data_IF_267071801305
#
_entry.id   IF_267071801305
#
_cell.length_a   1.000
_cell.length_b   1.000
_cell.length_c   1.000
_cell.angle_alpha   90.00
_cell.angle_beta   90.00
_cell.angle_gamma   90.00
#
_symmetry.space_group_name_H-M   'P 1'
#
loop_
_entity.id
_entity.type
_entity.pdbx_description
1 polymer ?
#
# COMPACT_ATOMS: atom_id res chain seq x y z
N UNK A 1 -16.63 28.03 -0.50
CA UNK A 1 -17.22 27.41 0.80
C UNK A 1 -17.08 25.86 0.92
N UNK A 2 -18.07 25.03 -0.40
CA UNK A 2 -17.89 23.92 0.01
C UNK A 2 -16.50 23.28 -0.35
N UNK A 3 -16.09 23.93 -1.27
CA UNK A 3 -15.28 23.23 -1.76
C UNK A 3 -13.41 22.69 -0.80
N UNK A 4 -13.75 23.78 0.94
CA UNK A 4 -13.08 23.69 1.51
C UNK A 4 -13.78 22.53 2.41
N UNK A 5 -14.79 22.28 2.52
CA UNK A 5 -15.61 21.09 3.41
C UNK A 5 -15.23 20.06 2.89
N UNK A 6 -15.24 19.96 1.80
CA UNK A 6 -14.45 18.34 0.77
C UNK A 6 -14.21 17.98 1.34
N UNK A 7 -12.66 18.73 1.16
CA UNK A 7 -11.08 18.15 1.52
C UNK A 7 -11.34 18.40 3.12
N UNK A 8 -11.76 18.61 3.67
CA UNK A 8 -11.99 18.36 5.42
C UNK A 8 -12.20 16.96 5.60
N UNK A 9 -13.41 16.67 5.15
CA UNK A 9 -14.51 15.43 5.25
C UNK A 9 -13.33 14.33 4.68
N UNK A 10 -12.81 14.27 3.38
CA UNK A 10 -12.02 13.10 3.15
C UNK A 10 -10.88 13.09 4.08
N UNK A 11 -10.27 14.19 4.59
CA UNK A 11 -9.38 14.00 5.68
C UNK A 11 -9.50 13.15 7.06
N UNK A 12 -11.35 13.73 7.60
CA UNK A 12 -11.72 12.98 8.52
C UNK A 12 -11.93 11.15 7.84
N UNK A 13 -12.32 11.03 6.51
CA UNK A 13 -12.40 9.96 6.63
C UNK A 13 -11.05 8.92 6.61
N UNK A 14 -10.16 9.69 6.43
CA UNK A 14 -8.96 9.06 6.42
C UNK A 14 -8.31 8.69 7.83
N UNK A 15 -8.37 9.63 8.95
CA UNK A 15 -8.48 9.21 9.81
C UNK A 15 -9.54 8.52 11.08
N UNK A 16 -10.51 8.29 10.16
CA UNK A 16 -11.33 6.81 10.78
C UNK A 16 -10.86 5.51 10.55
N UNK A 17 -9.99 5.62 9.70
CA UNK A 17 -9.34 4.27 10.29
C UNK A 17 -8.84 3.40 8.82
N UNK A 18 -9.76 2.91 8.06
CA UNK A 18 -8.86 1.81 7.10
C UNK A 18 -9.26 2.40 5.64
N UNK A 19 -9.24 3.82 5.38
CA UNK A 19 -9.60 4.43 4.16
C UNK A 19 -8.16 5.11 3.92
N UNK A 20 -8.02 4.67 2.39
CA UNK A 20 -6.72 5.34 1.86
C UNK A 20 -7.17 5.58 0.37
N UNK A 21 -6.37 7.20 0.39
CA UNK A 21 -6.06 7.75 -0.82
C UNK A 21 -6.66 6.74 -1.99
N UNK A 22 -7.47 7.12 -3.06
CA UNK A 22 -7.03 6.37 -4.71
C UNK A 22 -5.93 6.25 -4.77
N UNK A 23 -5.18 7.66 -4.56
CA UNK A 23 -3.76 7.76 -5.63
C UNK A 23 -2.62 6.97 -5.20
N UNK A 24 -2.61 6.47 -3.35
CA UNK A 24 -1.98 6.05 -2.53
C UNK A 24 -1.89 4.72 -3.46
N UNK A 25 -3.36 4.40 -3.24
CA UNK A 25 -3.71 3.01 -3.36
C UNK A 25 -2.73 2.40 -4.80
N UNK A 26 -3.45 3.20 -5.63
CA UNK A 26 -3.34 2.85 -6.99
C UNK A 26 -1.84 2.95 -7.29
N UNK A 27 -0.46 3.80 -6.61
CA UNK A 27 1.03 3.37 -6.54
C UNK A 27 1.07 2.46 -6.23
N UNK A 28 0.77 1.63 -5.00
CA UNK A 28 1.12 0.83 -4.43
C UNK A 28 0.88 -0.61 -5.54
N UNK A 29 -0.32 -0.31 -5.84
CA UNK A 29 -0.90 -1.58 -6.73
C UNK A 29 -0.28 -1.53 -8.40
N UNK A 30 -0.11 -0.53 -8.62
CA UNK A 30 1.12 -0.25 -9.59
C UNK A 30 2.54 -0.72 -9.52
N UNK A 31 3.05 -0.34 -7.79
CA UNK A 31 4.67 -1.20 -7.44
C UNK A 31 4.19 -2.70 -7.31
N UNK A 32 3.12 -3.37 -7.03
CA UNK A 32 3.21 -4.70 -6.60
C UNK A 32 3.15 -5.50 -8.17
N UNK A 33 2.54 -4.53 -8.86
CA UNK A 33 2.39 -5.43 -10.25
C UNK A 33 4.05 -5.35 -11.08
N UNK A 34 4.09 -4.77 -10.96
CA UNK A 34 5.47 -4.41 -11.71
C UNK A 34 6.69 -4.89 -10.94
N UNK A 35 7.11 -4.46 -10.18
CA UNK A 35 8.10 -4.98 -9.34
C UNK A 35 7.84 -5.88 -7.78
N UNK A 36 7.45 -5.47 -7.16
CA UNK A 36 7.20 -6.06 -6.28
C UNK A 36 6.99 -7.68 -5.80
N UNK A 37 6.04 -8.32 -6.61
CA UNK A 37 5.86 -9.82 -6.52
C UNK A 37 7.32 -10.42 -7.23
N UNK A 38 8.47 -10.00 -7.55
CA UNK A 38 9.40 -9.82 -8.94
C UNK A 38 10.46 -10.22 -6.75
N UNK A 39 10.58 -8.80 -5.98
CA UNK A 39 11.25 -8.91 -5.17
C UNK A 39 11.20 -9.54 -3.63
N UNK A 40 9.91 -9.37 -4.09
CA UNK A 40 8.60 -10.76 -2.69
C UNK A 40 8.42 -11.26 -2.99
N UNK A 41 8.82 -12.62 -3.60
CA UNK A 41 8.11 -13.28 -4.41
C UNK A 41 7.32 -14.46 -3.23
N UNK A 42 6.79 -15.88 -2.93
CA UNK A 42 5.92 -15.99 -2.13
C UNK A 42 6.59 -16.27 -0.78
N UNK A 43 5.32 -15.85 0.23
CA UNK A 43 6.03 -16.04 1.79
C UNK A 43 6.19 -14.70 2.55
N UNK A 44 6.15 -14.38 3.76
CA UNK A 44 5.91 -12.91 4.26
C UNK A 44 7.20 -12.41 4.55
N UNK A 45 6.92 -10.84 4.18
CA UNK A 45 7.82 -9.93 4.55
C UNK A 45 8.38 -9.05 5.14
N UNK A 46 8.91 -8.00 5.69
CA UNK A 46 8.66 -7.14 6.46
C UNK A 46 8.34 -5.86 6.19
N UNK A 47 7.01 -5.01 6.65
CA UNK A 47 6.65 -4.07 5.68
C UNK A 47 7.65 -3.10 5.65
N UNK A 48 8.58 -2.74 6.27
CA UNK A 48 9.74 -2.29 6.41
C UNK A 48 10.65 -2.20 5.35
N UNK A 49 10.99 -3.53 4.65
CA UNK A 49 11.43 -3.28 3.76
C UNK A 49 11.09 -3.58 2.47
N UNK A 50 9.64 -3.69 2.20
CA UNK A 50 8.56 -3.80 1.37
C UNK A 50 8.73 -2.28 0.84
N UNK A 51 8.37 -1.25 2.02
CA UNK A 51 8.09 0.10 1.70
C UNK A 51 9.56 0.61 0.89
N UNK A 52 10.76 0.37 1.30
CA UNK A 52 11.97 0.73 1.00
C UNK A 52 12.14 0.70 -0.20
N UNK A 53 11.79 -0.47 -1.26
CA UNK A 53 11.44 -0.88 -2.39
C UNK A 53 10.30 0.10 -3.30
N UNK A 54 9.38 0.43 -2.60
CA UNK A 54 8.08 0.71 -2.82
C UNK A 54 8.74 2.13 -3.59
N UNK A 55 9.10 3.35 -2.47
CA UNK A 55 9.69 4.51 -2.52
C UNK A 55 10.59 4.78 -3.40
N UNK A 56 11.60 3.44 -3.60
CA UNK A 56 12.77 3.56 -4.79
C UNK A 56 12.02 3.68 -6.05
N UNK A 57 10.78 2.69 -6.15
CA UNK A 57 9.99 2.06 -7.68
C UNK A 57 9.75 3.53 -7.75
N UNK A 58 9.15 4.62 -6.77
CA UNK A 58 8.07 5.68 -6.80
C UNK A 58 9.18 6.35 -7.72
N UNK A 59 10.25 6.36 -6.88
CA UNK A 59 11.11 8.01 -7.16
C UNK A 59 11.46 7.22 -8.65
N UNK A 60 12.35 6.52 -9.02
CA UNK A 60 12.31 6.22 -9.98
C UNK A 60 11.78 6.23 -11.42
N UNK A 61 10.32 6.25 -11.24
CA UNK A 61 9.17 5.76 -11.92
C UNK A 61 8.78 7.16 -12.28
N UNK A 62 8.74 8.17 -11.38
CA UNK A 62 8.15 9.44 -11.36
C UNK A 62 6.65 9.17 -10.54
N UNK A 63 6.27 8.30 -10.27
CA UNK A 63 4.85 8.31 -9.60
C UNK A 63 4.63 8.94 -7.81
N UNK A 64 3.56 10.00 -8.25
CA UNK A 64 3.40 10.63 -6.72
C UNK A 64 1.64 10.52 -6.77
N UNK A 65 1.35 10.89 -5.87
CA UNK A 65 2.39 11.11 -4.24
C UNK A 65 3.07 9.68 -3.84
N UNK A 66 3.94 10.00 -2.94
CA UNK A 66 4.63 8.77 -2.22
C UNK A 66 3.73 8.87 -0.66
N UNK A 67 3.10 7.35 -0.40
CA UNK A 67 2.64 7.53 1.19
C UNK A 67 3.89 6.92 2.20
N UNK A 68 3.54 7.93 3.11
CA UNK A 68 4.28 7.16 4.10
C UNK A 68 4.18 5.56 4.30
N UNK A 69 5.03 4.91 5.41
CA UNK A 69 5.05 3.74 5.80
C UNK A 69 3.67 3.50 6.14
N UNK A 70 3.12 4.61 6.80
CA UNK A 70 1.68 4.18 7.46
C UNK A 70 0.57 3.89 6.73
N UNK A 71 0.57 4.64 5.64
CA UNK A 71 -0.39 4.16 4.82
C UNK A 71 0.20 3.89 3.31
N UNK A 72 1.28 3.34 3.37
CA UNK A 72 1.56 1.97 2.81
C UNK A 72 1.01 0.54 3.48
N UNK A 73 1.41 0.54 4.60
CA UNK A 73 0.66 -0.63 5.46
C UNK A 73 -0.45 -1.03 4.73
N UNK A 74 -1.26 0.50 5.10
CA UNK A 74 -2.90 0.57 5.36
C UNK A 74 -3.58 0.26 3.86
N UNK A 75 -2.56 0.20 2.80
CA UNK A 75 -2.69 0.16 1.62
C UNK A 75 -2.87 -1.52 1.26
N UNK A 76 -1.27 -2.12 1.80
CA UNK A 76 -1.31 -3.45 1.56
C UNK A 76 -2.82 -4.27 2.07
N UNK A 77 -3.35 -3.47 3.22
CA UNK A 77 -4.48 -4.33 3.98
C UNK A 77 -5.57 -3.63 2.86
N UNK A 78 -5.66 -2.97 2.29
CA UNK A 78 -6.81 -2.60 1.87
C UNK A 78 -7.19 -3.53 0.58
N UNK A 79 -5.61 -3.59 0.22
CA UNK A 79 -5.48 -4.60 -1.12
C UNK A 79 -6.07 -5.86 -1.29
N UNK A 80 -5.57 -6.43 0.23
CA UNK A 80 -6.05 -7.79 0.91
C UNK A 80 -4.92 -8.90 0.95
N UNK A 81 -3.79 -7.91 1.26
CA UNK A 81 -2.53 -8.69 1.89
C UNK A 81 -2.93 -9.47 2.30
N UNK A 82 -2.76 -10.83 3.28
CA UNK A 82 -2.31 -11.32 4.52
C UNK A 82 -1.21 -10.65 4.96
N UNK A 83 -1.68 -10.50 6.29
CA UNK A 83 -0.57 -9.89 7.34
C UNK A 83 -0.58 -10.78 8.88
N UNK A 84 1.09 -10.58 9.02
CA UNK A 84 1.59 -11.74 10.08
C UNK A 84 2.21 -10.68 11.49
N UNK A 85 2.37 -10.72 12.63
CA UNK A 85 2.73 -10.15 13.23
C UNK A 85 4.76 -10.99 13.80
N UNK A 86 5.50 -10.39 13.48
CA UNK A 86 6.97 -10.85 13.64
C UNK A 86 7.54 -10.22 15.08
N UNK A 87 8.33 -10.87 15.64
CA UNK A 87 9.46 -10.05 16.83
C UNK A 87 10.38 -9.19 15.92
N UNK A 88 10.17 -8.95 14.27
CA UNK A 88 10.90 -7.74 13.94
C UNK A 88 9.69 -6.23 13.72
N UNK A 89 8.32 -6.88 13.22
CA UNK A 89 7.14 -6.14 13.02
C UNK A 89 6.33 -6.51 12.31
N UNK A 90 5.14 -5.88 11.91
CA UNK A 90 4.32 -6.31 10.68
C UNK A 90 5.14 -7.05 9.40
N UNK A 91 4.30 -8.00 9.28
CA UNK A 91 4.66 -8.83 7.72
C UNK A 91 4.03 -8.92 6.79
N UNK A 92 4.10 -8.56 5.38
CA UNK A 92 3.00 -8.83 4.63
C UNK A 92 3.42 -9.94 3.54
N UNK A 93 2.32 -10.73 2.79
CA UNK A 93 2.73 -11.28 1.87
C UNK A 93 1.76 -10.84 0.57
N UNK A 94 2.61 -10.19 -0.58
CA UNK A 94 2.18 -9.98 -1.59
C UNK A 94 2.42 -10.75 -2.94
N UNK A 95 2.99 -11.90 -2.66
CA UNK A 95 2.76 -12.57 -4.06
C UNK A 95 1.57 -13.21 -4.11
N UNK A 96 1.04 -13.02 -5.55
CA UNK A 96 -0.13 -13.51 -6.49
C UNK A 96 -1.80 -12.99 -5.72
N UNK A 97 -1.59 -11.63 -4.77
CA UNK A 97 -2.64 -11.43 -4.06
C UNK A 97 -3.70 -10.37 -4.95
N UNK A 98 -2.92 -9.64 -6.17
CA UNK A 98 -3.77 -8.95 -7.22
C UNK A 98 -4.43 -10.30 -7.74
N UNK A 99 -4.07 -11.18 -8.42
CA UNK A 99 -4.70 -12.25 -9.23
C UNK A 99 -5.86 -12.69 -8.18
N UNK A 100 -5.44 -13.19 -7.22
CA UNK A 100 -6.25 -13.69 -5.76
C UNK A 100 -7.36 -13.06 -5.89
N UNK A 101 -7.36 -11.49 -5.82
CA UNK A 101 -8.68 -10.51 -6.09
C UNK A 101 -9.64 -10.59 -7.39
N UNK A 102 -8.58 -10.52 -8.35
CA UNK A 102 -9.64 -10.96 -9.57
C UNK A 102 -10.38 -12.04 -9.51
N UNK A 103 -10.36 -12.97 -9.03
CA UNK A 103 -10.82 -14.36 -9.20
C UNK A 103 -12.02 -13.88 -7.77
N UNK A 104 -12.15 -13.17 -7.62
CA UNK A 104 -12.98 -13.12 -6.52
C UNK A 104 -14.23 -12.20 -6.77
#
# INVERSE_FOLDING_TARGET
MEEIVKPAMEEMELYSGSRVSKRYLSGVVSWIADSGEDIFPDGFYLMNRMYIEYVYYCKMYGIEPICTDRQFSKSLSKIGCPSRRSKYGTEYAIAGVLEGNANR
#
